data_IF_819940278706
#
_entry.id   IF_819940278706
#
_cell.length_a   1.000
_cell.length_b   1.000
_cell.length_c   1.000
_cell.angle_alpha   90.00
_cell.angle_beta   90.00
_cell.angle_gamma   90.00
#
_symmetry.space_group_name_H-M   'P 1'
#
loop_
_entity.id
_entity.type
_entity.pdbx_description
1 polymer ?
#
# COMPACT_ATOMS: atom_id res chain seq x y z
N UNK A 1 -42.30 15.50 28.21
CA UNK A 1 -41.80 14.31 28.44
C UNK A 1 -41.48 13.64 27.43
N UNK A 2 -42.27 13.59 26.88
CA UNK A 2 -42.10 12.45 25.31
C UNK A 2 -41.20 12.59 24.38
N UNK A 3 -41.02 13.96 23.76
CA UNK A 3 -40.04 14.48 22.98
C UNK A 3 -38.33 13.76 23.37
N UNK A 4 -38.06 14.29 24.39
CA UNK A 4 -36.91 14.33 25.43
C UNK A 4 -37.07 12.36 25.47
N UNK A 5 -37.96 11.77 25.64
CA UNK A 5 -37.81 10.60 25.88
C UNK A 5 -37.65 9.90 24.65
N UNK A 6 -38.40 10.00 23.40
CA UNK A 6 -37.94 10.04 21.90
C UNK A 6 -36.70 10.21 21.50
N UNK A 7 -36.33 11.27 21.66
CA UNK A 7 -34.66 11.64 21.48
C UNK A 7 -34.10 11.13 21.89
N UNK A 8 -34.12 10.76 23.01
CA UNK A 8 -33.28 9.97 23.81
C UNK A 8 -32.79 8.36 23.26
N UNK A 9 -34.13 7.79 22.71
CA UNK A 9 -34.31 6.48 22.26
C UNK A 9 -33.59 6.47 20.81
N UNK A 10 -33.73 7.92 20.03
CA UNK A 10 -33.24 7.51 18.86
C UNK A 10 -31.53 7.47 18.66
N UNK A 11 -31.36 8.48 19.82
CA UNK A 11 -29.72 8.89 20.29
C UNK A 11 -29.49 7.39 20.59
N UNK A 12 -30.15 6.67 21.43
CA UNK A 12 -29.25 5.82 22.03
C UNK A 12 -29.36 4.16 21.00
N UNK A 13 -30.59 4.61 20.01
CA UNK A 13 -30.58 3.65 18.63
C UNK A 13 -29.20 3.79 17.85
N UNK A 14 -29.47 5.00 17.62
CA UNK A 14 -28.19 5.32 16.60
C UNK A 14 -26.61 4.80 16.84
N UNK A 15 -26.30 5.08 18.68
CA UNK A 15 -24.92 4.94 18.83
C UNK A 15 -25.12 3.88 19.49
N UNK A 16 -26.15 2.81 19.36
CA UNK A 16 -25.68 1.16 19.78
C UNK A 16 -25.99 0.38 18.77
N UNK A 17 -27.43 0.36 18.02
CA UNK A 17 -27.62 -0.51 16.77
C UNK A 17 -26.72 -0.10 15.64
N UNK A 18 -26.42 0.60 15.24
CA UNK A 18 -25.60 1.06 13.96
C UNK A 18 -24.11 0.57 13.97
N UNK A 19 -23.54 1.34 15.45
CA UNK A 19 -21.88 0.41 15.32
C UNK A 19 -22.29 -1.15 15.20
N UNK A 20 -23.07 -1.53 16.16
CA UNK A 20 -23.51 -3.07 16.68
C UNK A 20 -23.09 -4.04 14.74
N UNK A 21 -24.09 -3.27 13.75
CA UNK A 21 -24.46 -3.64 12.49
C UNK A 21 -23.23 -3.36 11.81
N UNK A 22 -21.98 -2.29 11.75
CA UNK A 22 -20.87 -2.27 11.37
C UNK A 22 -20.14 -3.23 11.56
N UNK A 23 -19.81 -3.00 13.11
CA UNK A 23 -19.25 -4.32 13.71
C UNK A 23 -19.00 -5.82 13.19
N UNK A 24 -20.70 -6.22 13.21
CA UNK A 24 -21.10 -7.87 12.50
C UNK A 24 -20.49 -7.94 10.77
N UNK A 25 -20.75 -6.77 10.14
CA UNK A 25 -20.55 -6.50 8.94
C UNK A 25 -19.00 -6.95 8.36
N UNK A 26 -18.19 -5.83 9.12
CA UNK A 26 -16.52 -6.38 9.35
C UNK A 26 -16.19 -7.13 9.78
N UNK A 27 -17.15 -7.69 10.55
CA UNK A 27 -16.54 -9.47 11.37
C UNK A 27 -16.61 -10.64 10.54
N UNK A 28 -17.84 -10.19 9.93
CA UNK A 28 -17.79 -11.14 8.80
C UNK A 28 -16.66 -10.96 7.35
N UNK A 29 -15.93 -9.65 6.88
CA UNK A 29 -14.88 -9.93 6.50
C UNK A 29 -13.57 -10.77 7.04
N UNK A 30 -13.59 -10.16 8.54
CA UNK A 30 -12.17 -10.58 9.45
C UNK A 30 -12.65 -12.31 9.70
N UNK A 31 -13.21 -12.66 9.32
CA UNK A 31 -13.69 -14.21 9.96
C UNK A 31 -12.80 -15.33 8.45
N UNK A 32 -13.19 -15.26 7.61
CA UNK A 32 -12.73 -15.76 6.83
C UNK A 32 -10.76 -15.43 6.48
N UNK A 33 -9.98 -14.03 6.80
CA UNK A 33 -9.01 -13.87 6.80
C UNK A 33 -8.26 -14.44 7.70
N UNK A 34 -9.00 -14.99 9.26
CA UNK A 34 -8.49 -15.44 10.70
C UNK A 34 -8.57 -17.00 9.95
N UNK A 35 -9.16 -17.72 9.31
CA UNK A 35 -9.16 -19.09 8.66
C UNK A 35 -8.48 -19.20 7.50
N UNK A 36 -7.77 -18.18 7.00
CA UNK A 36 -7.74 -18.54 5.33
C UNK A 36 -5.72 -18.11 5.62
N UNK A 37 -5.26 -16.62 6.21
CA UNK A 37 -4.48 -16.67 6.62
C UNK A 37 -3.84 -16.73 7.85
N UNK A 38 -2.27 -16.72 7.80
CA UNK A 38 -1.58 -16.58 9.26
C UNK A 38 -1.15 -15.22 9.78
N UNK A 39 -1.42 -14.39 9.04
CA UNK A 39 -1.22 -13.09 9.21
C UNK A 39 -2.45 -12.38 10.01
N UNK A 40 -1.61 -11.13 11.06
CA UNK A 40 -2.70 -10.36 11.59
C UNK A 40 -3.62 -10.12 11.12
N UNK A 41 -4.60 -9.65 11.75
CA UNK A 41 -5.91 -8.97 10.81
C UNK A 41 -6.54 -7.92 11.56
N UNK A 42 -6.49 -6.99 11.43
CA UNK A 42 -7.46 -5.90 11.69
C UNK A 42 -8.31 -5.41 11.26
N UNK A 43 -9.38 -4.69 12.44
CA UNK A 43 -10.41 -4.91 12.26
C UNK A 43 -10.85 -3.22 12.64
N UNK A 44 -11.67 -2.37 11.77
CA UNK A 44 -11.24 -0.39 12.20
C UNK A 44 -12.83 -0.28 12.02
N UNK A 45 -13.35 0.53 13.22
CA UNK A 45 -14.79 1.09 13.69
C UNK A 45 -14.74 2.20 13.36
N UNK A 46 -15.04 3.13 12.67
CA UNK A 46 -15.08 4.40 12.58
C UNK A 46 -13.38 4.76 12.26
N UNK A 47 -12.52 4.60 11.60
CA UNK A 47 -11.41 4.57 11.25
C UNK A 47 -10.87 4.00 9.48
N UNK A 48 -10.05 4.28 8.92
CA UNK A 48 -9.86 3.86 7.54
C UNK A 48 -8.47 3.15 7.38
N UNK A 49 -8.01 2.76 8.57
CA UNK A 49 -6.60 1.69 9.17
C UNK A 49 -5.99 2.85 9.74
N UNK A 50 -6.37 3.63 9.91
CA UNK A 50 -5.18 5.21 10.55
C UNK A 50 -5.07 4.94 12.02
N UNK A 51 -4.38 4.36 12.69
CA UNK A 51 -3.67 3.73 14.38
C UNK A 51 -3.91 4.67 15.04
N UNK A 52 -3.50 5.95 14.78
CA UNK A 52 -3.28 7.27 15.51
C UNK A 52 -4.28 7.49 16.65
N UNK A 53 -5.29 7.28 16.51
CA UNK A 53 -6.39 7.83 17.78
C UNK A 53 -7.69 6.79 18.30
N UNK A 54 -7.46 5.07 18.32
CA UNK A 54 -8.12 4.12 18.04
C UNK A 54 -7.52 3.45 19.93
N UNK A 55 -9.21 3.00 20.01
CA UNK A 55 -8.93 2.01 21.42
C UNK A 55 -8.75 0.88 20.69
N UNK A 56 -7.46 -0.29 21.29
CA UNK A 56 -6.93 -1.27 20.67
C UNK A 56 -7.69 -2.49 21.74
N UNK A 57 -8.14 -3.01 20.78
CA UNK A 57 -8.78 -4.74 21.31
C UNK A 57 -7.96 -5.78 21.03
N UNK A 58 -7.06 -6.64 21.58
CA UNK A 58 -6.76 -7.58 20.82
C UNK A 58 -7.35 -8.80 21.34
N UNK A 59 -7.55 -9.68 20.07
CA UNK A 59 -8.05 -11.49 20.54
C UNK A 59 -7.13 -12.24 19.40
N UNK A 60 -6.34 -12.40 19.91
CA UNK A 60 -4.82 -13.61 19.22
C UNK A 60 -4.72 -12.98 18.09
N UNK A 61 -5.09 -13.24 16.87
CA UNK A 61 -4.26 -12.56 15.51
C UNK A 61 -5.42 -11.49 15.10
N UNK A 62 -6.82 -11.34 15.63
CA UNK A 62 -7.88 -10.31 15.52
C UNK A 62 -6.95 -8.99 16.00
N UNK A 63 -7.48 -8.29 15.98
CA UNK A 63 -7.13 -6.78 16.40
C UNK A 63 -8.12 -5.75 16.15
N UNK A 64 -9.18 -5.44 17.18
CA UNK A 64 -9.84 -4.52 16.58
C UNK A 64 -9.99 -2.99 17.63
N UNK A 65 -9.92 -2.18 16.00
CA UNK A 65 -9.57 -0.80 16.45
C UNK A 65 -10.77 0.10 16.88
N UNK A 66 -11.53 0.88 17.86
CA UNK A 66 -11.86 1.97 17.79
C UNK A 66 -12.09 3.01 17.84
N UNK A 67 -12.46 4.02 16.99
CA UNK A 67 -11.79 4.92 16.78
C UNK A 67 -12.65 6.13 18.37
N UNK A 68 -12.09 6.90 18.51
CA UNK A 68 -12.18 7.33 19.85
C UNK A 68 -13.46 8.36 19.92
N UNK A 69 -13.81 8.98 18.93
CA UNK A 69 -15.08 9.51 18.78
C UNK A 69 -15.95 8.16 18.22
N UNK A 70 -17.09 7.96 18.89
CA UNK A 70 -18.52 6.79 18.71
C UNK A 70 -19.45 7.09 17.77
N UNK A 71 -19.38 8.62 17.21
CA UNK A 71 -20.11 9.19 16.06
C UNK A 71 -19.98 9.00 14.97
N UNK A 72 -18.28 8.61 15.02
CA UNK A 72 -17.89 7.83 13.47
C UNK A 72 -17.86 6.48 13.49
N UNK A 73 -18.42 5.69 14.20
CA UNK A 73 -18.73 3.98 13.93
C UNK A 73 -20.20 3.70 13.30
N UNK A 74 -20.09 4.68 12.34
CA UNK A 74 -20.84 4.50 11.59
C UNK A 74 -20.81 3.84 10.29
N UNK A 75 -19.45 3.74 9.92
CA UNK A 75 -18.49 2.93 9.01
C UNK A 75 -16.94 2.10 9.62
N UNK A 76 -17.15 1.20 8.87
CA UNK A 76 -15.49 0.34 9.16
C UNK A 76 -14.74 -0.38 8.32
N UNK A 77 -13.66 -0.96 8.27
CA UNK A 77 -13.14 -1.56 6.87
C UNK A 77 -12.28 -2.59 8.10
N UNK A 78 -12.35 -3.27 6.49
CA UNK A 78 -11.32 -4.38 6.80
C UNK A 78 -10.26 -5.08 5.99
N UNK A 79 -9.19 -4.99 6.06
CA UNK A 79 -8.32 -5.07 5.13
C UNK A 79 -7.80 -6.63 4.71
N UNK A 80 -7.41 -6.65 3.71
CA UNK A 80 -6.73 -8.64 3.57
C UNK A 80 -5.51 -8.72 3.96
N UNK A 81 -4.86 -9.61 4.27
CA UNK A 81 -3.46 -10.07 4.36
C UNK A 81 -3.39 -10.41 2.91
N UNK A 82 -2.23 -10.07 2.29
CA UNK A 82 -1.62 -10.04 0.81
C UNK A 82 -1.46 -11.84 0.18
N UNK A 83 -1.77 -12.95 1.29
CA UNK A 83 -1.29 -13.97 1.19
C UNK A 83 -2.12 -15.09 0.68
N UNK A 84 -4.03 -14.32 0.87
CA UNK A 84 -5.02 -14.77 0.73
C UNK A 84 -5.03 -15.51 -1.20
N UNK A 85 -5.70 -16.58 -1.58
CA UNK A 85 -5.76 -16.65 -2.71
C UNK A 85 -6.96 -16.16 -3.25
N UNK A 86 -7.31 -16.01 -4.71
CA UNK A 86 -8.33 -14.89 -5.22
C UNK A 86 -9.67 -15.36 -4.85
N UNK A 87 -9.76 -17.04 -4.61
CA UNK A 87 -11.20 -17.55 -4.03
C UNK A 87 -11.34 -17.26 -3.08
N UNK A 88 -9.92 -16.81 -1.61
CA UNK A 88 -10.32 -16.33 -0.28
C UNK A 88 -10.47 -14.68 -0.42
N UNK A 89 -10.46 -14.11 -1.43
CA UNK A 89 -10.38 -12.39 -1.71
C UNK A 89 -12.06 -12.67 -2.09
N UNK A 90 -12.55 -13.30 -2.94
CA UNK A 90 -13.66 -13.59 -3.27
C UNK A 90 -14.38 -13.71 -2.11
N UNK A 91 -14.50 -14.48 -1.20
CA UNK A 91 -15.18 -14.79 0.19
C UNK A 91 -15.16 -14.06 1.20
N UNK A 92 -13.78 -13.49 1.43
CA UNK A 92 -13.49 -12.12 1.98
C UNK A 92 -14.82 -11.33 1.70
N UNK A 93 -14.81 -10.72 0.28
CA UNK A 93 -15.64 -9.76 0.04
C UNK A 93 -16.96 -9.52 -0.14
N UNK A 94 -17.02 -10.69 -0.14
CA UNK A 94 -19.26 -11.54 -0.07
C UNK A 94 -19.24 -12.01 0.90
N UNK A 95 -18.23 -11.95 2.32
CA UNK A 95 -19.00 -12.16 3.88
C UNK A 95 -19.20 -10.78 4.49
N UNK A 96 -18.99 -10.10 4.23
CA UNK A 96 -19.24 -8.41 4.88
C UNK A 96 -20.52 -8.62 4.40
N UNK A 97 -21.33 -8.03 3.51
CA UNK A 97 -22.65 -8.20 2.74
C UNK A 97 -23.63 -9.49 2.91
N UNK A 98 -22.72 -10.54 2.93
CA UNK A 98 -23.80 -11.82 3.99
C UNK A 98 -24.32 -11.59 5.40
N UNK A 99 -22.97 -11.41 6.17
CA UNK A 99 -23.64 -11.07 7.70
C UNK A 99 -24.28 -10.14 7.27
N UNK A 100 -24.29 -8.87 6.92
CA UNK A 100 -25.57 -7.98 6.85
C UNK A 100 -26.77 -8.85 6.90
N UNK A 101 -26.72 -9.36 5.91
CA UNK A 101 -28.31 -9.93 4.99
C UNK A 101 -28.55 -11.11 6.25
N UNK A 102 -27.49 -11.54 6.79
CA UNK A 102 -28.35 -12.56 7.73
C UNK A 102 -28.87 -11.88 8.78
N UNK A 103 -27.97 -10.76 9.35
CA UNK A 103 -28.37 -9.71 10.28
C UNK A 103 -30.00 -8.74 10.10
N UNK A 104 -29.91 -8.05 8.82
CA UNK A 104 -31.39 -8.21 8.38
C UNK A 104 -32.67 -8.77 8.64
N UNK A 105 -32.09 -10.32 8.43
CA UNK A 105 -33.57 -11.37 8.29
C UNK A 105 -33.58 -12.00 10.00
N UNK A 106 -32.93 -11.59 10.47
CA UNK A 106 -32.72 -11.97 12.36
C UNK A 106 -33.37 -11.20 12.93
N UNK A 107 -33.06 -9.67 12.81
CA UNK A 107 -33.42 -8.32 13.55
C UNK A 107 -34.96 -8.14 12.64
N UNK A 108 -35.61 -8.81 11.51
CA UNK A 108 -36.50 -8.18 10.75
C UNK A 108 -37.54 -9.40 11.73
N UNK A 109 -37.20 -10.81 11.76
CA UNK A 109 -38.16 -11.64 12.49
C UNK A 109 -37.96 -11.50 13.54
N UNK A 110 -37.34 -11.41 14.45
CA UNK A 110 -37.25 -10.67 15.60
C UNK A 110 -38.27 -9.41 16.29
N UNK A 111 -38.15 -8.35 15.16
CA UNK A 111 -39.04 -7.08 15.04
C UNK A 111 -40.48 -6.75 14.94
N UNK A 112 -41.03 -8.14 14.18
CA UNK A 112 -42.12 -8.65 13.87
C UNK A 112 -43.13 -9.24 15.07
N UNK A 113 -41.72 -9.80 15.89
CA UNK A 113 -42.77 -10.36 17.21
C UNK A 113 -42.73 -9.46 18.59
N UNK A 114 -42.18 -8.32 18.72
CA UNK A 114 -42.14 -7.47 19.79
C UNK A 114 -43.17 -6.54 19.79
N UNK A 115 -43.71 -6.44 20.89
CA UNK A 115 -44.86 -5.52 21.13
C UNK A 115 -43.87 -4.08 20.43
N UNK A 116 -44.94 -3.22 19.61
CA UNK A 116 -44.13 -1.83 19.63
C UNK A 116 -44.09 -0.93 20.78
N UNK A 117 -43.27 -0.05 20.81
CA UNK A 117 -43.01 0.95 21.31
C UNK A 117 -42.00 0.77 22.52
N UNK A 118 -41.38 0.04 22.89
CA UNK A 118 -39.80 0.03 23.74
C UNK A 118 -38.69 0.25 23.32
N UNK A 119 -37.51 0.49 24.20
CA UNK A 119 -36.58 0.75 23.53
C UNK A 119 -35.42 -0.56 22.56
N UNK A 120 -36.02 -2.17 23.38
CA UNK A 120 -35.82 -3.20 22.31
C UNK A 120 -35.99 -2.93 20.91
N UNK A 121 -37.39 -2.49 20.80
CA UNK A 121 -38.02 -2.67 19.59
C UNK A 121 -37.58 -1.80 18.53
N UNK A 122 -37.27 -0.44 19.33
CA UNK A 122 -36.53 0.48 18.71
C UNK A 122 -34.76 0.55 18.45
N UNK A 123 -34.45 0.00 18.63
CA UNK A 123 -33.00 -0.70 18.71
C UNK A 123 -33.27 -1.82 17.40
N UNK A 124 -34.28 -2.84 17.46
CA UNK A 124 -34.22 -3.50 15.96
C UNK A 124 -34.74 -3.24 14.88
N UNK A 125 -35.41 -1.87 14.78
CA UNK A 125 -36.20 -0.88 14.00
C UNK A 125 -34.41 -0.49 13.36
N UNK A 126 -33.80 0.18 14.18
CA UNK A 126 -32.23 0.87 13.82
C UNK A 126 -31.54 -0.33 13.15
N UNK A 127 -31.49 -1.64 13.56
CA UNK A 127 -30.24 -2.26 13.41
C UNK A 127 -30.82 -3.04 11.89
N UNK A 128 -32.45 -3.40 11.53
CA UNK A 128 -33.09 -3.81 10.42
C UNK A 128 -32.81 -2.69 9.42
N UNK A 129 -33.01 -1.50 9.55
CA UNK A 129 -33.24 -0.18 8.84
C UNK A 129 -31.32 -0.09 8.20
N UNK A 130 -30.40 -0.33 9.13
CA UNK A 130 -28.90 0.28 9.16
C UNK A 130 -28.69 -1.31 8.41
N UNK A 131 -28.82 -2.67 8.45
CA UNK A 131 -28.47 -3.96 7.67
C UNK A 131 -28.63 -3.29 6.75
N UNK A 132 -30.16 -3.49 6.08
CA UNK A 132 -30.72 -2.92 4.97
C UNK A 132 -29.89 -1.95 3.69
N UNK A 133 -29.67 -0.62 4.58
CA UNK A 133 -28.82 0.15 3.93
C UNK A 133 -26.95 -0.03 3.52
N UNK A 134 -26.74 -1.20 4.68
CA UNK A 134 -25.06 -1.27 4.69
C UNK A 134 -25.33 -3.01 3.50
N UNK A 135 -26.47 -3.47 3.44
CA UNK A 135 -26.61 -4.21 2.18
C UNK A 135 -26.55 -3.20 0.87
N UNK A 136 -27.33 -2.59 0.98
CA UNK A 136 -27.38 -1.63 -0.57
C UNK A 136 -26.02 -0.78 -0.77
N UNK A 137 -25.76 -0.46 0.01
CA UNK A 137 -24.41 0.55 0.46
C UNK A 137 -23.39 -0.38 -0.29
N UNK A 138 -23.29 -1.37 0.45
CA UNK A 138 -21.64 -2.71 -0.16
C UNK A 138 -21.77 -3.10 -1.45
N UNK A 139 -22.92 -3.66 -1.28
CA UNK A 139 -23.47 -4.99 -2.41
C UNK A 139 -23.55 -3.87 -3.93
N UNK A 140 -24.14 -2.41 -4.01
CA UNK A 140 -24.44 -2.44 -5.50
C UNK A 140 -22.94 -1.87 -6.04
N UNK A 141 -22.32 -1.98 -6.81
CA UNK A 141 -20.99 -1.90 -7.36
C UNK A 141 -20.46 -0.27 -7.09
N UNK A 142 -19.22 0.52 -6.66
CA UNK A 142 -19.29 1.65 -6.67
C UNK A 142 -17.66 1.65 -6.93
N UNK A 143 -17.01 2.29 -7.90
CA UNK A 143 -16.00 2.10 -7.72
C UNK A 143 -14.99 3.09 -6.85
N UNK A 144 -15.25 4.05 -6.08
CA UNK A 144 -14.59 5.14 -4.87
C UNK A 144 -15.73 5.78 -4.17
N UNK A 145 -15.46 4.41 -2.96
CA UNK A 145 -15.98 4.41 -1.67
C UNK A 145 -15.33 5.61 -0.81
N UNK A 146 -13.81 5.51 -0.76
CA UNK A 146 -12.57 6.36 -0.21
C UNK A 146 -11.28 5.90 -0.14
N UNK A 147 -10.47 6.40 0.04
CA UNK A 147 -9.17 6.12 0.13
C UNK A 147 -8.42 5.01 1.21
N UNK A 148 -7.24 4.13 0.89
CA UNK A 148 -7.00 2.96 1.82
C UNK A 148 -5.86 3.94 2.83
N UNK A 149 -5.08 3.29 3.25
CA UNK A 149 -4.13 4.09 4.42
C UNK A 149 -2.85 4.57 3.70
N UNK A 150 -2.60 4.08 2.67
CA UNK A 150 -1.82 4.43 1.80
C UNK A 150 -2.43 5.75 0.43
N UNK A 151 -3.65 6.20 0.64
CA UNK A 151 -4.20 7.08 -0.25
C UNK A 151 -4.64 6.50 -1.60
N UNK A 152 -5.07 5.43 -1.42
CA UNK A 152 -5.63 4.57 -2.99
C UNK A 152 -6.65 4.34 -2.57
N UNK A 153 -7.51 5.18 -3.82
CA UNK A 153 -8.82 4.96 -3.76
C UNK A 153 -9.75 3.19 -3.74
N UNK A 154 -10.32 3.63 -3.45
CA UNK A 154 -10.96 1.84 -3.12
C UNK A 154 -12.30 1.68 -3.21
N UNK A 155 -12.97 0.86 -4.06
CA UNK A 155 -14.31 0.23 -4.61
C UNK A 155 -15.26 -0.68 -3.06
N UNK A 156 -16.44 -0.29 -2.93
CA UNK A 156 -16.57 -1.35 -2.44
C UNK A 156 -17.16 -2.68 -2.71
N UNK A 157 -17.84 -3.45 -1.68
CA UNK A 157 -17.66 -5.06 -1.81
C UNK A 157 -17.73 -5.58 -2.69
N UNK A 158 -19.02 -4.73 -3.70
CA UNK A 158 -20.09 -5.25 -4.96
C UNK A 158 -18.86 -4.80 -5.75
N UNK A 159 -17.91 -4.09 -6.13
CA UNK A 159 -17.23 -3.07 -6.88
C UNK A 159 -15.99 -4.49 -7.21
N UNK A 160 -15.57 -4.53 -5.68
CA UNK A 160 -14.17 -5.48 -5.40
C UNK A 160 -14.63 -6.93 -6.01
N UNK A 161 -15.92 -6.98 -5.74
CA UNK A 161 -16.08 -8.65 -5.83
C UNK A 161 -16.44 -8.81 -7.83
N UNK A 162 -16.74 -7.67 -7.98
CA UNK A 162 -17.38 -8.01 -9.59
C UNK A 162 -15.75 -8.30 -10.36
N UNK A 163 -14.98 -7.29 -9.92
CA UNK A 163 -13.61 -7.08 -10.40
C UNK A 163 -12.59 -8.50 -9.97
N UNK A 164 -12.68 -9.11 -8.70
CA UNK A 164 -12.62 -10.24 -8.58
C UNK A 164 -12.79 -11.64 -9.80
N UNK A 165 -14.30 -11.61 -10.01
CA UNK A 165 -15.16 -12.65 -11.04
C UNK A 165 -14.89 -11.95 -11.97
N UNK A 166 -14.38 -11.04 -12.77
CA UNK A 166 -13.98 -10.83 -14.08
C UNK A 166 -12.19 -10.96 -13.93
N UNK A 167 -11.84 -11.18 -12.94
CA UNK A 167 -10.27 -11.17 -12.90
C UNK A 167 -10.13 -12.64 -13.00
N UNK A 168 -11.19 -13.68 -12.38
CA UNK A 168 -11.50 -15.26 -12.32
C UNK A 168 -11.89 -15.54 -13.26
N UNK A 169 -12.97 -15.24 -14.30
CA UNK A 169 -13.30 -15.91 -15.25
C UNK A 169 -12.66 -15.51 -16.54
N UNK A 170 -12.37 -14.42 -16.88
CA UNK A 170 -11.72 -13.91 -18.00
C UNK A 170 -10.37 -13.35 -18.13
N UNK A 171 -9.29 -14.04 -17.34
CA UNK A 171 -8.06 -14.04 -17.09
C UNK A 171 -6.96 -15.31 -16.50
N UNK A 172 -7.42 -15.83 -17.14
CA UNK A 172 -6.17 -17.51 -16.65
C UNK A 172 -5.03 -16.36 -17.08
N UNK A 173 -4.64 -16.03 -17.98
CA UNK A 173 -3.02 -15.49 -17.95
C UNK A 173 -2.31 -14.46 -17.37
N UNK A 174 -3.24 -13.96 -16.82
CA UNK A 174 -3.35 -12.36 -15.91
C UNK A 174 -3.51 -13.35 -13.98
N UNK A 175 -3.64 -14.08 -13.57
CA UNK A 175 -3.37 -14.63 -12.89
C UNK A 175 -2.41 -15.41 -12.94
N UNK A 176 -1.86 -15.98 -13.49
CA UNK A 176 -0.40 -16.86 -13.91
C UNK A 176 0.69 -15.66 -13.95
N UNK A 177 0.65 -14.43 -14.57
CA UNK A 177 1.47 -13.12 -14.61
C UNK A 177 1.36 -12.45 -13.06
N UNK A 178 0.19 -12.44 -12.40
CA UNK A 178 0.37 -11.94 -11.16
C UNK A 178 1.18 -12.70 -9.65
N UNK A 179 1.17 -13.94 -9.82
CA UNK A 179 1.42 -15.18 -9.37
C UNK A 179 2.88 -14.88 -9.73
N UNK A 180 3.89 -14.99 -10.97
CA UNK A 180 4.83 -14.80 -11.45
C UNK A 180 5.60 -13.65 -10.70
N UNK A 181 4.70 -12.24 -10.86
CA UNK A 181 5.22 -11.03 -10.28
C UNK A 181 5.44 -11.24 -9.01
N UNK A 182 3.86 -11.59 -7.86
CA UNK A 182 4.59 -11.65 -6.69
C UNK A 182 5.10 -12.80 -5.86
N UNK A 183 5.70 -13.47 -6.56
CA UNK A 183 7.09 -14.49 -6.66
C UNK A 183 8.38 -13.67 -7.26
N UNK A 184 8.13 -12.67 -7.58
CA UNK A 184 9.32 -11.69 -8.10
C UNK A 184 10.33 -12.70 -9.37
N UNK A 185 9.54 -13.18 -10.39
CA UNK A 185 9.78 -14.02 -11.01
C UNK A 185 9.49 -13.22 -12.19
N UNK A 186 9.86 -12.74 -12.46
CA UNK A 186 9.71 -11.06 -13.90
C UNK A 186 10.39 -11.77 -15.15
N UNK A 187 10.84 -12.42 -14.94
CA UNK A 187 11.27 -13.41 -16.44
C UNK A 187 10.17 -14.22 -17.09
N UNK A 188 9.53 -14.69 -16.08
CA UNK A 188 8.26 -15.65 -16.21
C UNK A 188 6.90 -14.79 -16.57
N UNK A 189 6.71 -13.72 -15.62
CA UNK A 189 5.73 -12.91 -16.03
C UNK A 189 6.30 -12.33 -17.35
N UNK A 190 7.11 -11.99 -17.67
CA UNK A 190 7.27 -11.48 -19.12
C UNK A 190 6.67 -11.98 -20.09
N UNK A 191 6.92 -13.43 -20.48
CA UNK A 191 6.82 -14.57 -21.15
C UNK A 191 5.38 -14.72 -21.19
N UNK A 192 4.42 -14.80 -20.31
CA UNK A 192 3.48 -15.38 -19.58
C UNK A 192 2.47 -13.64 -20.11
N UNK A 193 3.69 -12.45 -20.41
CA UNK A 193 2.43 -11.14 -21.20
C UNK A 193 2.91 -11.49 -22.43
N UNK A 194 4.35 -11.51 -23.07
CA UNK A 194 4.28 -12.15 -24.82
C UNK A 194 2.92 -12.40 -24.95
N UNK A 195 2.93 -13.86 -24.30
CA UNK A 195 2.03 -14.92 -24.87
C UNK A 195 0.60 -14.43 -24.65
N UNK A 196 0.29 -13.75 -23.84
CA UNK A 196 -1.02 -13.11 -23.47
C UNK A 196 -1.46 -12.06 -24.65
N UNK A 197 -0.23 -10.82 -25.61
CA UNK A 197 -0.22 -10.20 -26.97
C UNK A 197 -0.43 -10.99 -27.76
N UNK A 198 0.25 -12.10 -27.79
CA UNK A 198 0.45 -13.19 -29.07
C UNK A 198 -1.42 -13.68 -29.27
N UNK A 199 -1.69 -13.69 -28.21
CA UNK A 199 -3.22 -14.78 -27.89
C UNK A 199 -4.38 -13.55 -28.12
N UNK A 200 -3.40 -12.43 -29.01
CA UNK A 200 -4.94 -11.11 -29.40
C UNK A 200 -5.77 -10.35 -27.84
N UNK A 201 -4.62 -10.62 -26.81
CA UNK A 201 -5.24 -9.55 -25.58
C UNK A 201 -4.25 -8.83 -25.43
N UNK A 202 -5.19 -7.90 -25.18
CA UNK A 202 -5.16 -6.11 -25.17
C UNK A 202 -5.84 -5.07 -23.89
N UNK A 203 -5.33 -4.09 -23.97
CA UNK A 203 -6.23 -3.41 -22.88
C UNK A 203 -5.45 -2.97 -21.65
N UNK A 204 -6.18 -1.83 -21.00
CA UNK A 204 -5.45 -0.74 -20.36
C UNK A 204 -4.25 -1.06 -19.45
N UNK A 205 -5.11 -2.58 -18.57
CA UNK A 205 -3.97 -3.21 -17.39
C UNK A 205 -3.70 -3.96 -17.48
N UNK A 206 -3.25 -4.91 -18.95
CA UNK A 206 -2.52 -6.06 -19.22
C UNK A 206 -1.54 -5.09 -20.19
N UNK A 207 -0.91 -3.46 -20.35
CA UNK A 207 -0.13 -3.11 -20.80
C UNK A 207 0.44 -2.30 -19.28
N UNK A 208 -0.30 -2.24 -18.05
CA UNK A 208 0.18 -1.49 -16.95
C UNK A 208 0.93 -2.77 -16.50
N UNK A 209 0.53 -3.79 -16.59
CA UNK A 209 1.10 -4.89 -16.09
C UNK A 209 2.71 -5.46 -16.70
N UNK A 210 2.73 -5.46 -18.11
CA UNK A 210 3.81 -5.17 -19.11
C UNK A 210 4.82 -4.14 -18.93
N UNK A 211 4.19 -2.90 -18.54
CA UNK A 211 5.56 -1.70 -18.13
C UNK A 211 6.10 -2.12 -16.96
N UNK A 212 5.15 -2.74 -16.07
CA UNK A 212 5.44 -2.83 -14.37
C UNK A 212 6.01 -4.08 -14.25
N UNK A 213 6.46 -4.97 -15.52
CA UNK A 213 7.35 -6.30 -15.43
C UNK A 213 8.33 -5.80 -15.99
N UNK A 214 8.68 -5.10 -17.21
CA UNK A 214 9.89 -4.56 -17.92
C UNK A 214 10.26 -3.31 -17.19
N UNK A 215 9.57 -2.68 -16.37
CA UNK A 215 10.10 -1.60 -15.40
C UNK A 215 11.47 -2.85 -14.21
N UNK A 216 11.14 -3.61 -14.05
CA UNK A 216 11.46 -4.50 -13.11
C UNK A 216 12.83 -5.30 -13.84
N UNK A 217 12.26 -5.83 -14.96
CA UNK A 217 13.65 -6.52 -15.94
C UNK A 217 14.36 -5.75 -16.54
N UNK A 218 14.32 -3.85 -16.12
CA UNK A 218 15.16 -2.85 -16.53
C UNK A 218 14.98 -2.35 -18.01
N UNK A 219 13.83 -3.06 -18.53
CA UNK A 219 13.78 -3.01 -20.15
C UNK A 219 13.01 -1.72 -20.06
N UNK A 220 13.09 -0.51 -19.83
CA UNK A 220 13.06 1.04 -19.54
C UNK A 220 11.93 1.30 -20.83
N UNK A 221 12.36 1.19 -22.18
CA UNK A 221 12.37 1.53 -23.64
C UNK A 221 11.12 0.78 -23.59
N UNK A 222 10.65 -0.53 -23.05
CA UNK A 222 9.25 -1.38 -23.50
C UNK A 222 8.02 -0.92 -22.66
N UNK A 223 8.76 -0.62 -21.09
CA UNK A 223 8.09 -0.27 -20.01
C UNK A 223 7.00 0.65 -20.89
N UNK A 224 7.97 1.98 -21.74
CA UNK A 224 7.84 3.62 -21.96
C UNK A 224 6.54 3.18 -23.46
N UNK A 225 7.51 2.48 -24.18
CA UNK A 225 6.26 2.23 -25.39
C UNK A 225 4.93 1.37 -24.92
N UNK A 226 5.00 0.65 -23.74
CA UNK A 226 3.29 0.30 -23.31
C UNK A 226 2.93 1.33 -22.35
N UNK A 227 3.08 2.28 -22.19
CA UNK A 227 2.07 3.38 -21.51
C UNK A 227 2.37 4.66 -22.41
N UNK A 228 2.95 4.37 -23.28
CA UNK A 228 2.30 5.55 -25.09
C UNK A 228 1.52 4.51 -25.43
N UNK A 229 1.14 3.40 -25.76
CA UNK A 229 0.06 3.03 -25.84
C UNK A 229 -0.92 2.95 -25.77
N UNK A 230 -1.14 3.23 -24.04
CA UNK A 230 -1.78 3.45 -23.19
C UNK A 230 -2.50 5.28 -23.26
N UNK A 231 -1.30 5.83 -23.54
CA UNK A 231 -1.81 7.60 -23.79
C UNK A 231 -2.69 7.60 -24.93
N UNK A 232 -2.02 6.77 -26.39
CA UNK A 232 -2.37 6.75 -27.30
C UNK A 232 -3.84 6.70 -27.42
N UNK A 233 -4.21 5.29 -26.46
CA UNK A 233 -5.94 4.87 -26.72
C UNK A 233 -6.56 5.41 -25.94
N UNK A 234 -5.91 5.98 -24.53
CA UNK A 234 -7.11 5.65 -23.60
C UNK A 234 -6.69 7.32 -22.50
N UNK A 235 -7.29 7.89 -22.14
CA UNK A 235 -6.93 8.71 -20.84
C UNK A 235 -5.91 8.39 -20.16
N UNK A 236 -5.05 8.85 -20.07
CA UNK A 236 -3.84 8.52 -18.99
C UNK A 236 -4.29 9.03 -17.17
N UNK A 237 -4.31 7.98 -15.99
CA UNK A 237 -4.95 8.44 -15.06
C UNK A 237 -3.64 8.71 -13.91
N UNK A 238 -4.07 8.78 -12.76
CA UNK A 238 -2.80 8.75 -11.64
C UNK A 238 -2.00 7.61 -11.58
N UNK A 239 -2.20 6.61 -11.52
CA UNK A 239 -1.50 5.43 -11.82
C UNK A 239 -0.77 5.29 -13.11
N UNK A 240 -1.35 5.70 -13.71
CA UNK A 240 0.29 5.74 -15.34
C UNK A 240 1.05 6.49 -15.49
N UNK A 241 0.76 7.74 -14.90
CA UNK A 241 1.81 8.84 -14.40
C UNK A 241 2.49 8.06 -13.44
N UNK A 242 1.71 7.54 -12.04
CA UNK A 242 3.04 7.11 -11.36
C UNK A 242 3.81 6.58 -11.58
N UNK A 243 3.41 5.32 -12.69
CA UNK A 243 4.07 4.12 -13.38
C UNK A 243 5.75 4.72 -14.04
N UNK A 244 4.88 5.77 -14.69
CA UNK A 244 5.72 6.49 -15.85
C UNK A 244 6.94 7.67 -14.99
N UNK A 245 6.95 8.04 -13.64
CA UNK A 245 7.63 8.67 -12.70
C UNK A 245 8.63 7.49 -12.42
N UNK A 246 7.79 6.20 -11.97
CA UNK A 246 8.81 5.67 -11.29
C UNK A 246 9.55 4.42 -12.21
N UNK A 247 9.12 4.50 -13.76
CA UNK A 247 10.76 4.15 -14.60
C UNK A 247 11.47 4.98 -14.49
N UNK A 248 11.13 6.78 -14.83
CA UNK A 248 12.27 7.49 -14.50
C UNK A 248 13.22 7.74 -13.77
N UNK A 249 12.52 7.49 -12.33
CA UNK A 249 13.28 7.48 -11.31
C UNK A 249 14.24 5.61 -11.49
N UNK A 250 14.21 4.32 -12.03
CA UNK A 250 14.60 3.65 -12.23
C UNK A 250 15.49 4.12 -13.21
N UNK A 251 15.45 4.74 -14.42
CA UNK A 251 16.55 4.95 -15.14
C UNK A 251 17.72 6.18 -14.38
N UNK A 252 17.47 6.78 -13.38
CA UNK A 252 17.94 7.98 -12.42
C UNK A 252 17.61 9.28 -13.75
N UNK A 253 16.53 9.33 -14.34
CA UNK A 253 16.10 10.53 -15.01
C UNK A 253 15.23 11.00 -13.78
N UNK A 254 16.07 11.95 -12.63
CA UNK A 254 15.70 12.67 -12.02
C UNK A 254 14.59 13.93 -11.87
N UNK A 255 15.19 14.34 -12.74
CA UNK A 255 14.75 15.52 -13.56
C UNK A 255 13.30 15.29 -14.24
N UNK A 256 13.34 14.91 -14.90
CA UNK A 256 12.32 13.97 -15.55
C UNK A 256 11.25 13.71 -14.66
N UNK A 257 11.21 12.50 -13.61
CA UNK A 257 10.43 11.96 -12.94
C UNK A 257 9.62 13.02 -11.60
N UNK A 258 10.09 14.44 -10.96
CA UNK A 258 10.24 14.86 -10.06
C UNK A 258 8.56 15.86 -10.65
N UNK A 259 8.75 16.54 -11.69
CA UNK A 259 7.37 17.41 -12.69
C UNK A 259 6.05 16.60 -12.20
N UNK A 260 6.47 15.07 -12.58
CA UNK A 260 5.42 13.70 -12.72
C UNK A 260 5.07 13.55 -11.01
N UNK A 261 5.36 13.90 -10.17
CA UNK A 261 5.28 13.52 -8.55
C UNK A 261 4.93 14.67 -8.18
N UNK A 262 5.41 16.05 -8.88
CA UNK A 262 4.61 17.25 -8.32
C UNK A 262 3.14 17.36 -8.77
N UNK A 263 3.56 17.07 -10.18
CA UNK A 263 1.87 16.99 -10.74
C UNK A 263 0.59 16.25 -10.07
N UNK A 264 0.85 15.16 -9.30
CA UNK A 264 0.33 14.29 -8.70
C UNK A 264 -0.04 14.89 -7.32
N UNK A 265 0.97 15.16 -6.45
CA UNK A 265 0.38 16.00 -5.10
C UNK A 265 0.05 17.43 -4.92
N UNK A 266 0.02 17.90 -6.13
CA UNK A 266 -0.71 19.24 -6.13
C UNK A 266 -2.74 18.44 -6.34
N UNK A 267 -2.60 17.56 -7.21
CA UNK A 267 -3.98 16.77 -7.20
C UNK A 267 -4.60 15.99 -5.66
N UNK A 268 -3.38 15.59 -5.68
CA UNK A 268 -4.14 14.61 -4.28
C UNK A 268 -2.58 14.76 -3.08
N UNK A 269 -2.52 15.84 -2.35
CA UNK A 269 -1.35 16.11 -1.41
C UNK A 269 -1.12 14.73 -0.77
N UNK A 270 -1.92 13.96 0.11
CA UNK A 270 -2.03 12.99 0.56
C UNK A 270 -1.48 11.91 0.00
N UNK A 271 -1.23 12.02 -1.07
CA UNK A 271 -0.56 10.46 -1.48
C UNK A 271 0.92 10.16 -1.27
N UNK A 272 0.99 9.04 -0.33
CA UNK A 272 2.40 8.80 0.51
C UNK A 272 3.15 7.92 -0.82
N UNK A 273 2.66 7.79 -1.64
CA UNK A 273 3.58 6.69 -3.16
C UNK A 273 4.60 7.93 -3.83
N UNK A 274 3.70 9.03 -3.85
CA UNK A 274 4.27 10.30 -4.40
C UNK A 274 5.10 10.69 -4.10
N UNK A 275 4.36 10.92 -2.41
CA UNK A 275 5.57 11.68 -1.42
C UNK A 275 6.86 11.16 -1.52
N UNK A 276 6.89 9.84 -1.15
CA UNK A 276 8.14 8.86 -0.90
C UNK A 276 8.96 8.75 -2.20
N UNK A 277 8.22 8.90 -3.39
CA UNK A 277 9.10 8.96 -4.89
C UNK A 277 9.68 10.40 -5.20
N UNK A 278 8.85 11.56 -4.54
CA UNK A 278 9.45 12.34 -4.66
C UNK A 278 10.63 12.77 -3.79
N UNK A 279 10.83 12.16 -2.79
CA UNK A 279 11.27 12.11 -1.40
C UNK A 279 12.52 11.53 -2.01
N UNK A 280 12.65 10.25 -2.78
CA UNK A 280 13.67 9.62 -3.36
C UNK A 280 14.33 10.44 -4.12
N UNK A 281 13.84 11.14 -5.28
CA UNK A 281 14.18 11.58 -6.74
C UNK A 281 15.33 12.51 -5.97
N UNK A 282 14.43 13.72 -4.80
CA UNK A 282 15.27 14.66 -3.57
C UNK A 282 16.34 14.61 -3.08
N UNK A 283 16.67 13.14 -2.40
CA UNK A 283 17.78 12.88 -2.00
C UNK A 283 18.42 12.67 -2.79
N UNK A 284 18.35 11.26 -4.28
CA UNK A 284 19.39 11.30 -4.97
C UNK A 284 20.06 12.35 -5.61
N UNK A 285 18.94 13.52 -5.59
CA UNK A 285 19.73 14.78 -5.99
C UNK A 285 20.42 15.74 -5.16
N UNK A 286 20.51 15.28 -3.86
CA UNK A 286 21.19 15.91 -2.57
C UNK A 286 20.84 16.89 -1.92
N UNK A 287 19.09 17.15 -2.45
CA UNK A 287 18.21 18.45 -1.55
C UNK A 287 17.19 17.72 -0.40
N UNK A 288 18.29 17.06 0.89
CA UNK A 288 18.16 15.83 1.82
C UNK A 288 16.60 16.58 2.62
N UNK A 289 16.83 18.16 2.86
CA UNK A 289 16.01 18.59 3.69
C UNK A 289 14.82 18.71 3.01
N UNK A 290 14.66 18.91 2.20
CA UNK A 290 13.36 19.18 1.07
C UNK A 290 13.08 17.45 0.91
N UNK A 291 13.37 16.50 0.74
CA UNK A 291 12.94 15.49 0.79
C UNK A 291 12.57 14.90 2.11
N UNK A 292 13.04 14.95 3.15
CA UNK A 292 12.76 15.04 4.73
C UNK A 292 11.43 15.52 5.27
N UNK A 293 10.95 16.41 4.29
CA UNK A 293 9.64 17.12 4.10
C UNK A 293 8.55 16.35 3.83
N UNK A 294 8.55 15.55 2.28
CA UNK A 294 7.74 14.55 1.85
C UNK A 294 7.58 13.23 2.24
N UNK A 295 9.41 12.51 3.01
CA UNK A 295 9.38 11.37 3.80
C UNK A 295 8.12 11.15 5.02
N UNK A 296 8.50 12.85 5.56
CA UNK A 296 8.15 13.03 7.21
C UNK A 296 6.38 12.31 7.09
N UNK A 297 6.02 13.32 5.98
CA UNK A 297 4.45 13.45 5.50
C UNK A 297 4.14 11.98 5.46
N UNK A 298 4.98 11.01 4.21
CA UNK A 298 4.44 9.63 3.82
C UNK A 298 4.52 9.12 4.70
N UNK A 299 5.57 8.84 5.83
CA UNK A 299 5.55 7.93 6.66
C UNK A 299 4.26 8.30 7.86
N UNK A 300 3.76 9.43 7.92
CA UNK A 300 2.60 10.03 8.78
C UNK A 300 1.47 9.27 7.90
N UNK A 301 1.25 9.11 7.19
CA UNK A 301 -0.18 8.97 5.97
C UNK A 301 0.20 7.09 6.13
N UNK A 302 1.29 6.69 5.83
CA UNK A 302 1.68 5.50 5.92
C UNK A 302 2.82 4.75 6.60
N UNK A 303 2.40 4.57 7.85
CA UNK A 303 3.32 4.06 9.05
C UNK A 303 4.07 2.86 8.73
N UNK A 304 3.71 1.58 8.07
CA UNK A 304 3.76 0.21 7.53
C UNK A 304 4.92 0.77 6.00
N UNK A 305 4.86 2.13 5.89
CA UNK A 305 6.09 2.22 4.53
C UNK A 305 7.40 2.37 4.58
N UNK A 306 7.88 0.79 4.26
CA UNK A 306 9.35 0.66 4.38
C UNK A 306 10.17 1.18 3.98
N UNK A 307 10.10 1.71 2.74
CA UNK A 307 10.79 2.58 1.59
C UNK A 307 10.51 3.75 2.01
N UNK A 308 9.83 4.82 2.67
CA UNK A 308 9.84 5.68 3.21
C UNK A 308 10.71 5.94 3.85
N UNK A 309 10.54 5.03 4.65
CA UNK A 309 11.87 4.81 6.55
C UNK A 309 13.48 4.94 5.37
N UNK A 310 13.57 4.37 4.86
CA UNK A 310 14.92 3.57 3.48
C UNK A 310 15.44 4.98 3.09
N UNK A 311 14.33 5.54 2.38
CA UNK A 311 14.64 7.56 1.99
C UNK A 311 15.02 8.25 3.15
N UNK A 312 14.06 8.55 4.07
CA UNK A 312 14.41 9.24 5.28
C UNK A 312 15.86 8.95 5.73
N UNK A 313 16.00 7.88 6.23
CA UNK A 313 17.50 7.10 6.85
C UNK A 313 18.60 7.78 6.15
N UNK A 314 18.55 7.04 4.78
CA UNK A 314 19.61 7.47 3.54
C UNK A 314 19.58 9.18 3.69
N UNK A 315 18.45 10.02 3.54
CA UNK A 315 18.95 11.02 3.84
C UNK A 315 19.83 11.75 4.97
N UNK A 316 19.04 11.54 6.23
CA UNK A 316 19.74 11.95 7.78
C UNK A 316 21.01 10.80 7.40
N UNK A 317 21.29 9.91 7.01
CA UNK A 317 22.67 9.87 7.03
C UNK A 317 23.58 10.38 5.99
N UNK A 318 23.17 11.15 5.20
CA UNK A 318 24.09 12.03 4.01
C UNK A 318 24.19 13.50 5.02
N UNK A 319 22.71 13.97 5.83
CA UNK A 319 22.96 14.87 6.79
C UNK A 319 24.06 15.05 8.20
N UNK A 320 24.25 13.79 8.39
CA UNK A 320 25.37 13.44 9.38
C UNK A 320 24.66 13.30 10.55
N UNK A 321 23.29 12.98 10.37
CA UNK A 321 21.95 12.50 11.79
C UNK A 321 22.40 10.49 11.61
N UNK A 322 23.70 10.49 12.20
CA UNK A 322 24.17 9.16 11.82
C UNK A 322 22.97 8.32 12.79
N UNK A 323 23.20 8.05 13.61
CA UNK A 323 21.89 7.63 15.10
C UNK A 323 20.25 7.66 14.39
N UNK A 324 20.13 8.73 14.02
CA UNK A 324 18.25 9.20 13.56
C UNK A 324 18.68 8.11 11.84
N UNK A 325 19.44 8.50 11.55
CA UNK A 325 19.74 7.78 10.07
C UNK A 325 19.47 6.12 10.26
N UNK A 326 20.64 5.96 11.02
CA UNK A 326 19.89 4.16 11.65
C UNK A 326 18.98 3.43 12.08
N UNK A 327 18.15 4.55 12.93
CA UNK A 327 16.85 3.86 13.53
C UNK A 327 15.68 4.17 12.51
N UNK A 328 15.61 4.74 11.23
CA UNK A 328 14.87 4.55 10.17
C UNK A 328 15.10 3.67 9.09
N UNK A 329 16.68 3.50 9.26
CA UNK A 329 16.95 2.19 8.31
C UNK A 329 16.80 1.17 8.96
N UNK A 330 17.34 0.76 10.11
CA UNK A 330 16.54 -0.42 11.52
C UNK A 330 15.08 -0.33 10.90
N UNK A 331 14.09 0.58 11.04
CA UNK A 331 13.13 0.43 10.97
C UNK A 331 12.12 -0.01 9.52
N UNK A 332 12.79 0.25 8.45
CA UNK A 332 12.57 0.04 7.23
C UNK A 332 12.94 -1.54 7.37
N UNK A 333 13.86 -1.94 7.62
CA UNK A 333 14.61 -3.37 7.47
C UNK A 333 13.08 -4.79 8.18
N UNK A 334 13.05 -3.89 9.54
CA UNK A 334 11.96 -4.73 10.08
C UNK A 334 10.54 -5.03 9.35
N UNK A 335 10.25 -3.86 8.34
CA UNK A 335 9.01 -3.85 7.38
C UNK A 335 9.17 -4.45 6.39
N UNK A 336 10.75 -4.62 5.84
CA UNK A 336 10.41 -5.29 4.58
C UNK A 336 12.18 -5.61 4.44
N UNK A 337 12.37 -6.76 4.78
CA UNK A 337 14.28 -7.27 4.99
C UNK A 337 14.55 -8.23 3.42
N UNK A 338 13.99 -7.75 2.45
CA UNK A 338 13.93 -7.85 1.04
C UNK A 338 14.49 -6.63 0.45
N UNK A 339 14.58 -5.89 1.19
CA UNK A 339 14.40 -4.15 0.48
C UNK A 339 16.28 -4.17 0.26
N UNK A 340 16.37 -4.25 -0.44
CA UNK A 340 18.14 -3.88 -1.20
C UNK A 340 18.47 -2.81 -1.07
N UNK A 341 17.66 -1.50 -1.42
CA UNK A 341 18.05 -0.65 -0.69
C UNK A 341 18.77 -0.33 0.75
N UNK A 342 18.00 -0.74 1.49
CA UNK A 342 18.33 -0.44 3.15
C UNK A 342 19.42 -1.18 3.56
N UNK A 343 20.17 -2.14 2.96
CA UNK A 343 21.15 -2.98 2.90
C UNK A 343 22.45 -2.26 2.59
N UNK A 344 22.36 -1.51 1.15
CA UNK A 344 23.05 -0.62 0.63
C UNK A 344 23.28 0.37 1.60
N UNK A 345 22.23 1.71 2.18
CA UNK A 345 22.14 2.41 3.10
C UNK A 345 22.54 2.15 4.28
N UNK A 346 22.41 0.95 4.88
CA UNK A 346 23.66 0.74 6.12
C UNK A 346 25.20 0.52 6.11
N UNK A 347 25.19 0.07 4.47
CA UNK A 347 26.35 0.06 4.26
C UNK A 347 27.06 1.84 4.06
N UNK A 348 26.32 2.78 3.66
CA UNK A 348 26.61 4.37 3.29
C UNK A 348 26.68 5.11 5.08
N UNK A 349 26.22 4.08 5.90
CA UNK A 349 26.14 4.40 7.53
C UNK A 349 27.57 4.06 7.92
N UNK A 350 27.37 2.68 7.76
CA UNK A 350 29.11 2.34 8.38
C UNK A 350 29.90 3.08 8.22
N UNK A 351 30.53 3.04 6.30
CA UNK A 351 31.25 4.50 5.55
C UNK A 351 31.28 5.52 6.57
N UNK A 352 29.96 6.55 6.63
CA UNK A 352 30.28 7.84 7.22
C UNK A 352 30.52 7.30 8.72
N UNK A 353 30.49 6.44 9.66
CA UNK A 353 30.91 6.02 11.15
C UNK A 353 32.62 5.60 10.37
N UNK A 354 33.42 5.47 9.48
CA UNK A 354 35.16 5.04 9.35
C UNK A 354 34.76 3.36 9.47
N UNK A 355 33.77 2.63 9.31
CA UNK A 355 33.77 1.50 9.56
C UNK A 355 33.64 0.45 8.61
N UNK A 356 35.06 0.36 7.86
CA UNK A 356 34.53 -0.05 6.30
C UNK A 356 34.52 -1.51 5.89
N UNK A 357 34.67 -2.58 7.30
CA UNK A 357 34.43 -4.20 7.03
C UNK A 357 33.07 -4.32 7.74
N UNK A 358 32.12 -3.51 8.32
CA UNK A 358 30.94 -3.74 8.18
C UNK A 358 29.91 -3.28 7.38
N UNK A 359 30.52 -2.12 6.38
CA UNK A 359 30.31 -1.49 5.42
C UNK A 359 29.95 -2.36 4.12
N UNK A 360 31.51 -2.94 4.34
CA UNK A 360 31.42 -4.29 2.84
C UNK A 360 30.50 -5.73 3.20
N UNK A 361 30.44 -6.10 4.37
CA UNK A 361 29.18 -7.19 4.95
C UNK A 361 27.42 -6.40 4.18
N UNK A 362 27.15 -5.28 4.66
CA UNK A 362 26.07 -4.99 4.35
C UNK A 362 26.49 -4.62 2.51
N UNK A 363 27.00 -4.53 2.19
CA UNK A 363 26.78 -3.97 0.91
C UNK A 363 27.07 -5.70 -0.43
N UNK A 364 27.82 -6.35 0.35
CA UNK A 364 27.51 -7.79 0.15
C UNK A 364 26.10 -7.94 -0.26
N UNK A 365 25.18 -7.80 0.48
CA UNK A 365 23.92 -7.85 0.97
C UNK A 365 23.28 -7.51 0.13
N UNK A 366 23.46 -6.28 -0.12
CA UNK A 366 22.54 -5.32 -1.43
C UNK A 366 23.02 -6.29 -2.34
N UNK A 367 24.59 -6.18 -3.04
CA UNK A 367 25.00 -6.59 -3.98
C UNK A 367 23.74 -8.40 -4.95
N UNK A 368 23.82 -8.57 -3.97
CA UNK A 368 22.67 -10.29 -4.05
C UNK A 368 21.58 -9.81 -3.74
N UNK A 369 21.18 -9.11 -3.79
CA UNK A 369 19.61 -8.55 -4.23
C UNK A 369 19.34 -8.26 -5.33
N UNK A 370 20.28 -6.86 -5.56
CA UNK A 370 20.73 -6.07 -7.12
C UNK A 370 21.72 -5.76 -7.09
N UNK A 371 22.68 -6.19 -7.95
CA UNK A 371 24.16 -5.87 -8.37
C UNK A 371 24.36 -4.52 -8.93
N UNK A 372 23.46 -3.61 -9.88
CA UNK A 372 23.09 -2.93 -10.49
C UNK A 372 22.70 -1.82 -9.66
N UNK A 373 22.33 -2.31 -8.64
CA UNK A 373 21.92 -0.87 -7.79
C UNK A 373 22.81 0.44 -8.15
N UNK A 374 21.93 1.83 -7.91
CA UNK A 374 22.34 3.10 -8.03
C UNK A 374 23.79 3.10 -6.38
N UNK A 375 24.32 3.70 -6.94
CA UNK A 375 25.77 3.96 -5.92
C UNK A 375 26.76 2.83 -5.22
N UNK A 376 25.70 1.85 -5.30
CA UNK A 376 26.35 0.60 -5.05
C UNK A 376 28.23 0.50 -5.13
N UNK A 377 28.52 0.26 -6.53
CA UNK A 377 29.48 0.04 -7.19
C UNK A 377 30.31 1.42 -5.99
N UNK A 378 30.01 2.57 -6.20
CA UNK A 378 30.68 4.12 -5.53
C UNK A 378 31.31 3.41 -4.00
N UNK A 379 29.90 2.87 -3.01
CA UNK A 379 30.34 2.47 -2.11
C UNK A 379 30.95 1.33 -1.74
N UNK A 380 30.93 0.14 -2.97
CA UNK A 380 32.08 -0.23 -2.26
C UNK A 380 33.72 -0.15 -2.87
N UNK A 381 33.62 0.81 -3.71
CA UNK A 381 35.26 1.34 -3.94
C UNK A 381 35.90 1.98 -2.91
N UNK A 382 34.77 3.07 -1.94
CA UNK A 382 35.24 3.82 -1.01
C UNK A 382 35.15 2.76 0.60
N UNK A 383 34.70 2.07 1.00
CA UNK A 383 34.70 0.76 1.76
C UNK A 383 36.53 0.17 1.38
N UNK A 384 36.70 -0.39 0.00
CA UNK A 384 37.57 -1.11 -0.38
C UNK A 384 38.97 0.21 0.02
N UNK A 385 38.66 0.89 -0.35
CA UNK A 385 39.68 2.22 -0.60
C UNK A 385 40.35 2.23 1.27
N UNK A 386 39.33 2.60 2.23
CA UNK A 386 39.17 2.79 3.66
C UNK A 386 40.11 1.31 4.50
N UNK A 387 39.98 0.14 4.29
CA UNK A 387 40.62 -1.18 4.54
C UNK A 387 41.97 -1.15 3.90
N UNK A 388 42.49 -0.30 2.82
CA UNK A 388 44.31 -0.43 2.72
C UNK A 388 44.37 -1.49 1.63
N UNK A 389 42.82 -2.78 0.89
CA UNK A 389 43.32 -3.36 0.15
C UNK A 389 43.01 -3.09 -0.70
N UNK A 390 44.11 -2.63 -1.19
CA UNK A 390 44.47 -2.12 -3.27
C UNK A 390 44.50 -3.50 -4.05
N UNK A 391 43.26 -4.14 -4.17
CA UNK A 391 43.00 -4.95 -5.25
C UNK A 391 43.45 -4.19 -6.76
N UNK A 392 44.35 -4.88 -7.59
CA UNK A 392 44.77 -3.95 -8.57
C UNK A 392 44.22 -5.27 -9.57
N UNK A 393 43.08 -4.76 -9.99
CA UNK A 393 42.20 -5.48 -11.35
C UNK A 393 41.19 -4.76 -11.68
N UNK A 394 41.52 -3.88 -12.81
CA UNK A 394 40.70 -2.66 -13.51
C UNK A 394 40.41 -1.57 -13.12
N UNK A 395 40.54 -0.99 -14.61
CA UNK A 395 40.76 0.43 -14.76
C UNK A 395 40.38 1.52 -13.75
N UNK A 396 40.70 2.92 -13.33
CA UNK A 396 40.01 3.54 -12.52
C UNK A 396 39.76 4.38 -13.41
N UNK A 397 38.30 4.22 -13.46
CA UNK A 397 37.06 5.74 -13.86
C UNK A 397 37.04 6.21 -12.60
N UNK A 398 37.95 7.67 -12.81
CA UNK A 398 37.55 8.74 -11.58
C UNK A 398 36.23 8.72 -11.56
N UNK A 399 35.43 9.35 -9.60
CA UNK A 399 34.32 9.63 -9.96
C UNK A 399 34.04 10.48 -10.17
N UNK A 400 32.38 10.60 -10.78
CA UNK A 400 31.55 11.40 -11.27
C UNK A 400 31.63 12.56 -10.66
N UNK A 401 32.09 13.61 -11.04
CA UNK A 401 31.58 15.38 -9.65
C UNK A 401 30.58 15.03 -9.27
N UNK A 402 29.91 15.20 -8.10
CA UNK A 402 29.06 15.34 -7.59
C UNK A 402 28.41 17.13 -8.43
N UNK A 403 27.25 17.28 -9.40
CA UNK A 403 26.61 18.26 -9.60
C UNK A 403 27.09 19.69 -8.62
N UNK A 404 28.38 20.41 -9.17
CA UNK A 404 28.30 22.00 -8.89
C UNK A 404 27.14 22.63 -8.86
N UNK A 405 26.09 23.14 -7.63
CA UNK A 405 25.84 24.42 -7.50
C UNK A 405 25.84 25.26 -8.54
N UNK A 406 24.90 25.84 -9.38
CA UNK A 406 25.36 27.07 -9.96
C UNK A 406 23.62 27.73 -10.16
#
# INVERSE_FOLDING_TARGET
MDYIYFLLMVLTGLLTAVPATVFLHELGHAVPMLLLSKQPVGLFIGSQGNSGRNLRLKLGRLTVHFHYNPFRWYYGCCFPPGDISIGGQMLYVATGPLVSLGTFFVCWNVWKGEEPGGFYHFFLTCATIYSFYTILATAIPRRQVGHNADGQPYGNDGHNFLELIRYSLFHGPFREMNEAINNRDYPLASDLFEQYLQDGGHGRNAYRMGAYIYCHLKQYDRALALLETIRSKHSFKTYDYQLQGTIYLAQLRLEDALPIFESLLDRNPDDSLSLNAKGYALGMLGRHEEAMQGLNRAIRLAPGFAYAYNNRGFSKVLLGQLEAGLADLQKSLDLDDKNGYVYRNLGLYHLKKNEPAPALDYLEKAKAIDADMPLLDGYFQEATSMTGETNFAGEITPPLPLPTTR
#
